data_IF_739295110154
#
_entry.id   IF_739295110154
#
_cell.length_a   1.000
_cell.length_b   1.000
_cell.length_c   1.000
_cell.angle_alpha   90.00
_cell.angle_beta   90.00
_cell.angle_gamma   90.00
#
_symmetry.space_group_name_H-M   'P 1'
#
loop_
_entity.id
_entity.type
_entity.pdbx_description
1 polymer ?
#
# COMPACT_ATOMS: atom_id res chain seq x y z
N UNK A 1 -4.22 -12.87 -0.37
CA UNK A 1 -2.99 -12.32 0.71
C UNK A 1 -2.07 -12.72 -0.25
N UNK A 2 -1.18 -11.69 -0.25
CA UNK A 2 0.55 -11.51 -0.21
C UNK A 2 1.33 -12.46 0.21
N UNK A 3 2.23 -13.30 -0.83
CA UNK A 3 3.02 -14.39 -0.07
C UNK A 3 4.64 -14.03 -0.37
N UNK A 4 4.84 -12.90 0.79
CA UNK A 4 5.99 -12.39 0.67
C UNK A 4 7.23 -13.48 0.24
N UNK A 5 7.20 -14.64 0.55
CA UNK A 5 8.16 -15.92 0.03
C UNK A 5 8.06 -16.59 -0.97
N UNK A 6 7.00 -16.10 -1.82
CA UNK A 6 6.58 -17.28 -2.95
C UNK A 6 7.66 -17.15 -4.21
N UNK A 7 8.49 -15.99 -4.08
CA UNK A 7 9.56 -16.03 -4.85
C UNK A 7 10.87 -16.11 -4.77
N UNK A 8 11.22 -16.13 -3.31
CA UNK A 8 12.20 -16.12 -2.74
C UNK A 8 12.69 -17.61 -2.51
N UNK A 9 14.15 -17.56 -2.21
CA UNK A 9 14.94 -18.55 -1.67
C UNK A 9 14.75 -18.82 -0.31
N UNK A 10 13.62 -18.05 0.54
CA UNK A 10 13.36 -18.30 2.21
C UNK A 10 11.93 -18.35 2.28
N UNK A 11 11.48 -19.33 2.84
CA UNK A 11 9.91 -19.36 3.31
C UNK A 11 9.50 -18.98 4.44
N UNK A 12 8.16 -18.97 4.94
CA UNK A 12 8.13 -18.65 6.12
C UNK A 12 8.32 -19.03 7.58
N UNK A 13 8.49 -20.16 7.43
CA UNK A 13 9.02 -20.93 8.94
C UNK A 13 10.44 -20.34 9.28
N UNK A 14 11.47 -20.29 7.39
CA UNK A 14 12.36 -19.60 7.78
C UNK A 14 13.10 -18.63 8.45
N UNK A 15 11.80 -18.00 8.02
CA UNK A 15 11.87 -16.15 8.23
C UNK A 15 11.28 -15.96 9.74
N UNK A 16 10.52 -17.39 10.40
CA UNK A 16 9.98 -16.93 11.93
C UNK A 16 10.91 -17.43 12.76
N UNK A 17 12.17 -18.67 12.12
CA UNK A 17 12.94 -18.99 12.92
C UNK A 17 13.87 -17.82 12.44
N UNK A 18 14.46 -17.36 11.63
CA UNK A 18 15.43 -16.41 12.13
C UNK A 18 15.19 -15.40 12.61
N UNK A 19 13.74 -14.68 13.20
CA UNK A 19 13.06 -13.89 14.11
C UNK A 19 13.59 -14.34 15.36
N UNK A 20 13.24 -15.50 15.34
CA UNK A 20 13.26 -16.03 16.89
C UNK A 20 14.56 -15.93 17.26
N UNK A 21 15.49 -16.38 16.74
CA UNK A 21 16.83 -16.43 16.97
C UNK A 21 17.57 -15.06 17.14
N UNK A 22 17.22 -13.79 16.74
CA UNK A 22 17.88 -12.78 16.79
C UNK A 22 17.21 -11.79 17.51
N UNK A 23 16.33 -11.73 17.86
CA UNK A 23 15.21 -11.32 18.94
C UNK A 23 14.82 -11.98 20.29
N UNK A 24 15.57 -13.40 20.46
CA UNK A 24 16.12 -14.46 21.87
C UNK A 24 15.98 -13.88 23.09
N UNK A 25 17.36 -12.78 22.68
CA UNK A 25 17.20 -11.53 24.02
C UNK A 25 17.04 -10.21 24.01
N UNK A 26 16.39 -9.78 23.44
CA UNK A 26 15.31 -8.60 22.99
C UNK A 26 13.91 -8.26 24.24
N UNK A 27 13.90 -6.99 24.19
CA UNK A 27 12.66 -6.93 24.92
C UNK A 27 11.45 -6.51 23.71
N UNK A 28 11.88 -6.65 22.90
CA UNK A 28 10.16 -6.73 21.62
C UNK A 28 11.39 -6.34 20.30
N UNK A 29 10.54 -6.58 19.74
CA UNK A 29 11.21 -6.47 18.00
C UNK A 29 9.97 -7.29 16.81
N UNK A 30 10.52 -6.91 15.54
CA UNK A 30 9.59 -7.79 14.58
C UNK A 30 10.47 -7.72 12.99
N UNK A 31 10.19 -8.24 12.41
CA UNK A 31 10.53 -8.42 10.72
C UNK A 31 8.68 -7.86 10.51
N UNK A 32 9.03 -6.40 9.60
CA UNK A 32 7.59 -6.24 8.54
C UNK A 32 8.40 -6.38 7.59
N UNK A 33 7.31 -7.20 7.09
CA UNK A 33 7.48 -7.07 5.30
C UNK A 33 6.15 -6.29 5.10
N UNK A 34 6.85 -5.70 3.46
CA UNK A 34 5.74 -4.55 3.40
C UNK A 34 6.04 -5.07 1.44
N UNK A 35 4.83 -5.31 0.44
CA UNK A 35 4.83 -5.02 -0.70
C UNK A 35 3.59 -4.00 -1.04
N UNK A 36 3.94 -2.81 -1.71
CA UNK A 36 3.29 -1.28 -1.86
C UNK A 36 2.82 -1.61 -3.55
N UNK A 37 1.93 -1.70 -4.20
CA UNK A 37 0.97 -1.23 -5.32
C UNK A 37 0.70 -0.01 -5.85
N UNK A 38 1.07 0.69 -6.29
CA UNK A 38 -0.10 1.71 -6.91
C UNK A 38 -0.22 2.17 -8.41
N UNK A 39 -1.09 2.46 -8.72
CA UNK A 39 -1.82 2.90 -10.22
C UNK A 39 -2.31 4.62 -9.70
N UNK A 40 -2.02 4.86 -10.85
CA UNK A 40 -2.97 6.42 -11.66
C UNK A 40 -2.68 6.39 -12.81
N UNK A 41 -3.87 7.34 -13.06
CA UNK A 41 -4.15 6.91 -14.66
C UNK A 41 -5.04 8.18 -14.82
N UNK A 42 -4.93 9.42 -15.69
CA UNK A 42 -5.35 10.94 -15.98
C UNK A 42 -5.39 10.91 -17.33
N UNK A 43 -7.03 11.40 -17.23
CA UNK A 43 -7.25 11.46 -18.76
C UNK A 43 -8.02 13.30 -18.62
N UNK A 44 -6.94 14.07 -19.67
CA UNK A 44 -7.16 15.07 -19.66
C UNK A 44 -7.37 15.17 -20.87
N UNK A 45 -8.83 16.10 -20.88
CA UNK A 45 -9.43 16.69 -22.65
C UNK A 45 -9.81 15.85 -23.42
N UNK A 46 -10.34 14.85 -22.61
CA UNK A 46 -10.37 13.75 -24.09
C UNK A 46 -9.14 12.90 -24.40
N UNK A 47 -8.14 12.97 -23.42
CA UNK A 47 -7.13 12.33 -23.51
C UNK A 47 -6.22 11.35 -23.18
N UNK A 48 -5.64 10.11 -22.83
CA UNK A 48 -5.12 9.47 -21.68
C UNK A 48 -3.60 10.19 -21.66
N UNK A 49 -3.25 11.03 -20.41
CA UNK A 49 -2.35 12.23 -20.32
C UNK A 49 -1.77 11.36 -20.09
N UNK A 50 -1.63 10.92 -19.05
CA UNK A 50 -0.40 9.52 -17.92
C UNK A 50 -1.09 8.83 -17.70
N UNK A 51 -0.11 7.02 -17.22
CA UNK A 51 -0.80 6.36 -16.47
C UNK A 51 0.57 5.85 -16.38
N UNK A 52 0.64 5.23 -14.95
CA UNK A 52 1.55 5.04 -13.77
C UNK A 52 1.10 3.65 -13.30
N UNK A 53 2.11 2.78 -12.86
CA UNK A 53 1.95 1.61 -11.90
C UNK A 53 3.52 1.48 -11.37
N UNK A 54 3.36 1.19 -10.26
CA UNK A 54 4.32 1.03 -9.17
C UNK A 54 4.59 0.23 -8.11
N UNK A 55 5.36 -0.88 -8.39
CA UNK A 55 4.97 -1.93 -7.86
C UNK A 55 6.51 -1.92 -6.89
N UNK A 56 6.71 -1.78 -5.51
CA UNK A 56 7.73 -2.04 -4.51
C UNK A 56 7.49 -3.15 -3.24
N UNK A 57 8.68 -4.05 -2.84
CA UNK A 57 8.36 -4.65 -1.98
C UNK A 57 10.09 -4.38 -0.81
N UNK A 58 9.83 -4.67 0.26
CA UNK A 58 10.93 -4.94 1.33
C UNK A 58 10.53 -5.25 2.76
N UNK A 59 11.49 -5.70 3.10
CA UNK A 59 11.46 -5.59 4.85
C UNK A 59 12.22 -4.72 6.24
N UNK A 60 11.71 -4.36 7.00
CA UNK A 60 12.05 -3.94 8.29
C UNK A 60 12.67 -4.74 8.98
N UNK A 61 13.46 -4.94 10.31
CA UNK A 61 13.74 -5.39 10.79
C UNK A 61 14.31 -4.89 12.44
N UNK A 62 13.12 -4.80 13.12
CA UNK A 62 13.62 -4.20 14.45
C UNK A 62 13.63 -5.36 15.52
N UNK A 63 14.97 -5.06 16.21
CA UNK A 63 15.05 -4.99 17.85
C UNK A 63 15.38 -4.03 18.44
N UNK A 64 14.74 -4.45 19.89
CA UNK A 64 14.72 -3.37 21.19
C UNK A 64 15.67 -4.01 22.61
N UNK A 65 15.97 -3.55 22.90
CA UNK A 65 16.93 -4.43 24.62
C UNK A 65 17.28 -2.54 25.15
N UNK A 66 16.51 -2.63 25.92
CA UNK A 66 16.54 -1.35 27.16
C UNK A 66 16.30 -0.61 26.41
N UNK A 67 16.93 1.04 26.41
CA UNK A 67 16.44 2.36 25.71
C UNK A 67 16.83 1.98 24.26
N UNK A 68 17.52 0.84 23.58
CA UNK A 68 18.63 0.83 22.71
C UNK A 68 17.71 0.23 21.38
N UNK A 69 17.49 0.53 20.51
CA UNK A 69 17.09 0.09 19.03
C UNK A 69 17.85 0.10 17.64
N UNK A 70 18.05 -1.03 17.39
CA UNK A 70 18.61 -1.88 16.33
C UNK A 70 17.41 -1.63 15.41
N UNK A 71 17.72 -1.73 13.54
CA UNK A 71 17.06 -1.48 12.85
C UNK A 71 17.88 -1.34 11.27
N UNK A 72 17.32 -2.34 10.53
CA UNK A 72 17.81 -2.85 9.44
C UNK A 72 16.65 -2.89 7.99
N UNK A 73 17.32 -2.60 7.35
CA UNK A 73 15.79 -2.98 6.32
C UNK A 73 16.73 -3.36 4.66
N UNK A 74 15.66 -4.37 4.01
CA UNK A 74 16.07 -4.06 2.35
C UNK A 74 15.09 -4.19 1.99
N UNK A 75 15.46 -3.52 0.48
CA UNK A 75 13.93 -4.26 -0.37
C UNK A 75 14.21 -5.80 -1.08
N UNK A 76 15.41 -6.45 -1.33
CA UNK A 76 15.99 -7.65 -1.36
C UNK A 76 15.36 -8.70 -0.12
N UNK A 77 14.30 -9.32 -0.44
CA UNK A 77 13.73 -10.47 0.54
C UNK A 77 14.36 -11.91 0.53
N UNK A 78 15.77 -12.09 0.58
CA UNK A 78 16.39 -13.24 0.30
C UNK A 78 17.00 -13.38 2.00
N UNK A 79 17.16 -14.84 1.78
CA UNK A 79 17.78 -15.52 3.10
C UNK A 79 19.13 -14.77 3.29
N UNK A 80 19.78 -14.71 2.38
CA UNK A 80 20.93 -13.45 2.77
C UNK A 80 20.80 -12.36 3.22
N UNK A 81 20.10 -11.70 2.64
CA UNK A 81 19.69 -10.64 3.19
C UNK A 81 19.28 -10.39 4.95
N UNK A 82 18.23 -11.37 4.76
CA UNK A 82 17.70 -11.42 6.13
C UNK A 82 18.87 -11.77 6.90
N UNK A 83 19.59 -12.86 6.72
CA UNK A 83 20.92 -12.98 7.71
C UNK A 83 21.70 -11.42 8.26
N UNK A 84 22.08 -11.15 7.43
CA UNK A 84 22.66 -9.37 7.18
C UNK A 84 22.32 -8.87 7.86
N UNK A 85 20.99 -8.78 7.91
CA UNK A 85 20.29 -8.19 8.70
C UNK A 85 19.98 -8.15 10.34
N UNK A 86 19.93 -9.46 10.66
CA UNK A 86 20.12 -10.22 11.92
C UNK A 86 21.15 -10.07 12.41
N UNK A 87 22.55 -10.32 11.55
CA UNK A 87 23.94 -9.99 11.93
C UNK A 87 24.05 -8.45 12.27
N UNK A 88 23.29 -7.92 11.66
CA UNK A 88 23.80 -6.13 12.06
C UNK A 88 23.23 -6.09 13.62
N UNK A 89 21.88 -6.33 13.59
CA UNK A 89 20.99 -6.21 14.80
C UNK A 89 21.69 -6.78 16.24
N UNK A 90 22.36 -8.06 15.52
CA UNK A 90 22.46 -8.97 16.93
C UNK A 90 24.28 -7.90 17.18
N UNK A 91 25.13 -7.29 16.18
CA UNK A 91 26.27 -6.81 16.68
C UNK A 91 25.73 -5.01 17.63
N UNK A 92 24.48 -4.35 17.15
CA UNK A 92 24.06 -3.80 17.89
C UNK A 92 24.06 -3.50 19.28
N UNK A 93 23.11 -4.77 19.35
CA UNK A 93 22.60 -4.69 20.45
C UNK A 93 23.73 -5.85 21.62
N UNK A 94 25.09 -6.20 21.07
CA UNK A 94 25.86 -7.10 21.88
C UNK A 94 26.12 -7.17 23.22
N UNK A 95 25.95 -6.32 23.61
CA UNK A 95 26.29 -5.41 25.06
C UNK A 95 25.43 -5.63 25.80
N UNK A 96 23.73 -5.95 25.32
CA UNK A 96 22.67 -5.27 26.09
C UNK A 96 22.18 -7.17 26.29
N UNK A 97 21.07 -6.92 27.26
CA UNK A 97 19.99 -8.09 27.35
C UNK A 97 18.88 -7.96 27.86
N UNK A 98 17.82 -7.98 27.20
CA UNK A 98 16.68 -8.10 27.96
C UNK A 98 16.12 -9.32 27.98
N UNK A 99 14.80 -8.90 27.99
CA UNK A 99 13.87 -10.26 28.59
C UNK A 99 12.22 -9.84 28.14
N UNK A 100 12.11 -10.45 27.18
CA UNK A 100 10.73 -10.48 26.47
C UNK A 100 9.60 -10.40 27.41
N UNK A 101 8.70 -9.93 27.80
CA UNK A 101 7.20 -9.96 28.62
C UNK A 101 6.09 -9.32 28.30
N UNK A 102 5.73 -8.96 27.22
CA UNK A 102 4.68 -8.21 26.98
C UNK A 102 3.84 -9.55 25.94
N UNK A 103 2.64 -9.47 26.62
CA UNK A 103 1.13 -10.28 25.72
C UNK A 103 0.70 -8.71 24.72
N UNK A 104 1.08 -9.35 23.74
CA UNK A 104 0.12 -8.09 22.71
C UNK A 104 -1.24 -7.64 23.13
N UNK A 105 -2.13 -7.24 23.16
CA UNK A 105 -3.90 -7.37 22.83
C UNK A 105 -3.63 -7.09 21.62
N UNK A 106 -4.47 -8.76 21.23
CA UNK A 106 -5.24 -8.42 19.66
C UNK A 106 -5.71 -7.60 19.39
N UNK A 107 -5.28 -6.77 18.15
CA UNK A 107 -5.77 -5.37 17.97
C UNK A 107 -6.36 -5.60 16.68
N UNK A 108 -6.19 -6.04 15.81
CA UNK A 108 -6.83 -6.89 14.55
C UNK A 108 -8.14 -6.84 14.08
N UNK A 109 -9.34 -5.83 14.45
CA UNK A 109 -10.33 -5.54 13.80
C UNK A 109 -10.53 -5.50 12.28
N UNK A 110 -10.61 -6.24 11.70
CA UNK A 110 -11.36 -6.10 9.95
C UNK A 110 -12.37 -5.23 9.85
N UNK A 111 -11.47 -4.02 9.45
CA UNK A 111 -12.10 -2.22 8.97
C UNK A 111 -12.44 -2.44 7.66
N UNK A 112 -12.05 -3.43 6.57
CA UNK A 112 -12.31 -3.27 5.11
C UNK A 112 -12.13 -4.54 4.59
N UNK A 113 -12.53 -4.80 3.27
CA UNK A 113 -12.35 -5.98 2.72
C UNK A 113 -10.85 -6.31 2.05
N UNK A 114 -9.94 -7.31 2.55
CA UNK A 114 -9.13 -7.62 1.82
C UNK A 114 -9.58 -7.94 0.13
N UNK A 115 -9.32 -6.77 -0.71
CA UNK A 115 -9.51 -6.78 -2.12
C UNK A 115 -7.91 -5.95 -2.39
N UNK A 116 -7.94 -6.22 -3.56
CA UNK A 116 -6.53 -5.11 -4.56
C UNK A 116 -7.32 -4.45 -5.67
N UNK A 117 -8.07 -3.57 -5.41
CA UNK A 117 -8.04 -2.69 -6.15
C UNK A 117 -7.72 -2.49 -7.40
N UNK A 118 -6.65 -2.25 -7.68
CA UNK A 118 -5.50 -2.51 -8.84
C UNK A 118 -5.76 -3.27 -9.67
N UNK A 119 -6.11 -4.71 -9.20
CA UNK A 119 -5.91 -6.10 -10.39
C UNK A 119 -7.65 -6.39 -10.30
N UNK A 120 -8.56 -5.18 -9.50
CA UNK A 120 -9.99 -5.84 -9.53
C UNK A 120 -10.95 -5.54 -10.88
N UNK A 121 -9.80 -4.56 -11.35
CA UNK A 121 -10.64 -4.09 -13.03
C UNK A 121 -9.22 -3.96 -13.87
N UNK A 122 -9.61 -4.42 -14.90
CA UNK A 122 -8.94 -4.25 -16.38
C UNK A 122 -8.44 -2.74 -16.60
N UNK A 123 -6.98 -2.89 -17.40
CA UNK A 123 -7.00 -0.93 -17.85
C UNK A 123 -7.93 -0.44 -18.72
N UNK A 124 -8.70 -1.32 -19.31
CA UNK A 124 -9.35 -0.81 -20.54
C UNK A 124 -11.15 -0.03 -19.84
N UNK A 125 -11.11 -1.07 -18.82
CA UNK A 125 -12.45 -0.87 -18.29
C UNK A 125 -11.65 0.53 -17.38
N UNK A 126 -11.04 1.07 -16.61
CA UNK A 126 -10.74 2.17 -15.85
C UNK A 126 -10.84 3.40 -16.50
N UNK A 127 -10.37 3.23 -17.96
CA UNK A 127 -10.42 4.13 -19.33
C UNK A 127 -11.76 4.29 -19.41
N UNK A 128 -12.43 2.96 -19.89
CA UNK A 128 -14.19 3.62 -20.05
C UNK A 128 -14.72 4.37 -18.98
N UNK A 129 -14.45 4.39 -17.58
CA UNK A 129 -15.10 5.06 -16.94
C UNK A 129 -14.30 6.42 -16.92
N UNK A 130 -13.43 6.73 -17.16
CA UNK A 130 -12.85 7.88 -17.36
C UNK A 130 -13.34 8.76 -18.61
N UNK A 131 -13.39 7.75 -19.43
CA UNK A 131 -14.15 8.79 -20.73
C UNK A 131 -15.61 8.96 -20.94
N UNK A 132 -16.50 8.21 -19.71
CA UNK A 132 -18.19 7.91 -19.54
C UNK A 132 -18.09 9.51 -18.89
N UNK A 133 -17.62 9.92 -17.81
CA UNK A 133 -17.34 10.72 -17.02
C UNK A 133 -17.07 12.07 -18.18
N UNK A 134 -16.01 12.32 -18.21
CA UNK A 134 -15.69 13.27 -19.41
C UNK A 134 -16.57 13.59 -20.42
N UNK A 135 -17.26 12.24 -20.85
CA UNK A 135 -18.34 12.46 -22.17
C UNK A 135 -19.86 13.35 -21.28
N UNK A 136 -20.07 12.96 -20.21
CA UNK A 136 -21.34 13.22 -18.93
C UNK A 136 -20.92 14.38 -19.17
N UNK A 137 -19.84 15.10 -18.34
CA UNK A 137 -19.69 16.35 -18.11
C UNK A 137 -19.76 17.07 -19.18
N UNK A 138 -18.88 17.08 -20.45
CA UNK A 138 -18.98 17.79 -21.87
C UNK A 138 -20.69 17.92 -22.50
N UNK A 139 -21.41 16.77 -22.19
CA UNK A 139 -23.08 16.64 -22.54
C UNK A 139 -23.61 17.59 -21.36
N UNK A 140 -23.07 18.49 -20.48
CA UNK A 140 -23.38 19.31 -20.03
C UNK A 140 -23.69 20.58 -20.17
N UNK A 141 -22.91 21.14 -21.78
CA UNK A 141 -23.24 22.12 -22.38
C UNK A 141 -21.74 22.50 -22.94
N UNK A 142 -22.16 23.53 -24.12
CA UNK A 142 -20.96 23.80 -24.91
C UNK A 142 -19.79 24.76 -24.01
N UNK A 143 -20.32 25.44 -22.73
CA UNK A 143 -19.43 25.98 -21.81
C UNK A 143 -18.64 24.98 -20.99
N UNK A 144 -18.61 24.00 -21.30
CA UNK A 144 -17.31 22.91 -20.27
C UNK A 144 -16.52 23.20 -21.13
N UNK A 145 -15.53 23.76 -21.35
CA UNK A 145 -14.21 24.01 -22.03
C UNK A 145 -13.09 22.20 -21.71
N UNK A 146 -13.07 22.32 -20.52
CA UNK A 146 -11.77 21.11 -20.25
C UNK A 146 -12.61 20.10 -19.07
N UNK A 147 -12.05 18.98 -19.25
CA UNK A 147 -12.60 18.01 -18.30
C UNK A 147 -11.28 17.52 -17.56
N UNK A 148 -10.67 17.39 -16.85
CA UNK A 148 -9.60 16.40 -16.16
C UNK A 148 -10.28 15.74 -15.00
N UNK A 149 -10.08 13.90 -15.75
CA UNK A 149 -10.61 13.15 -14.42
C UNK A 149 -9.26 12.29 -14.39
N UNK A 150 -9.24 12.07 -12.78
CA UNK A 150 -8.04 10.56 -12.54
C UNK A 150 -8.97 9.70 -11.83
N UNK A 151 -7.99 8.38 -11.92
CA UNK A 151 -7.70 7.39 -10.55
C UNK A 151 -7.05 7.19 -10.20
N UNK A 152 -6.80 6.62 -9.08
CA UNK A 152 -5.95 6.74 -8.17
C UNK A 152 -6.40 5.51 -7.45
N UNK A 153 -5.30 4.10 -7.48
CA UNK A 153 -5.40 3.45 -6.38
C UNK A 153 -3.73 2.24 -5.66
N UNK A 154 -4.51 2.10 -4.88
CA UNK A 154 -2.77 1.49 -3.70
C UNK A 154 -3.36 0.44 -2.90
N UNK A 155 -2.31 -0.56 -2.96
CA UNK A 155 -2.31 -2.25 -2.67
C UNK A 155 -1.38 -1.88 -1.99
N UNK A 156 -1.96 -1.90 -0.37
CA UNK A 156 -0.75 -2.45 0.80
C UNK A 156 -0.57 -3.67 1.39
N UNK A 157 0.05 -4.71 1.31
CA UNK A 157 0.08 -5.81 1.39
C UNK A 157 1.43 -5.91 2.98
N UNK A 158 1.15 -6.12 4.07
CA UNK A 158 2.13 -6.49 5.37
C UNK A 158 1.53 -7.87 5.53
N UNK A 159 2.89 -8.65 6.20
CA UNK A 159 3.28 -9.26 7.59
C UNK A 159 4.19 -8.57 8.41
N UNK A 160 4.02 -9.23 9.93
CA UNK A 160 4.74 -8.83 10.53
C UNK A 160 5.27 -10.22 11.36
N UNK A 161 6.17 -10.48 11.44
CA UNK A 161 6.48 -11.71 12.55
C UNK A 161 7.16 -10.99 13.46
N UNK A 162 6.55 -11.66 14.80
CA UNK A 162 6.80 -11.03 16.48
C UNK A 162 7.90 -12.54 16.29
N UNK A 163 8.57 -11.91 17.90
CA UNK A 163 9.68 -12.87 18.30
C UNK A 163 9.11 -13.98 18.91
N UNK A 164 7.65 -13.88 19.42
CA UNK A 164 6.65 -14.63 19.96
C UNK A 164 6.06 -15.81 18.86
N UNK A 165 6.28 -15.61 17.67
CA UNK A 165 6.04 -16.22 16.55
C UNK A 165 4.14 -15.95 16.32
N UNK A 166 4.42 -14.93 16.90
CA UNK A 166 2.73 -14.15 16.14
C UNK A 166 2.96 -13.50 14.54
N UNK A 167 2.45 -13.86 13.94
CA UNK A 167 2.16 -13.68 12.54
C UNK A 167 1.21 -12.97 12.11
N UNK A 168 1.08 -11.58 12.14
CA UNK A 168 -0.04 -10.48 11.53
C UNK A 168 0.46 -9.78 10.23
N UNK A 169 -0.96 -10.03 9.69
CA UNK A 169 -1.31 -9.78 8.54
C UNK A 169 -2.33 -8.75 8.14
N UNK A 170 -2.03 -7.95 6.95
CA UNK A 170 -3.26 -6.90 6.84
C UNK A 170 -3.02 -6.31 5.50
N UNK A 171 -4.02 -6.22 4.58
CA UNK A 171 -4.01 -6.00 3.13
C UNK A 171 -5.07 -4.44 2.99
N UNK A 172 -4.31 -3.56 2.86
CA UNK A 172 -4.89 -2.39 3.25
C UNK A 172 -5.05 -1.58 1.59
N UNK A 173 -6.19 -1.83 0.98
CA UNK A 173 -6.86 -0.94 0.14
C UNK A 173 -7.05 0.46 -0.07
N UNK A 174 -7.06 1.20 -1.01
CA UNK A 174 -6.87 2.78 -1.22
C UNK A 174 -7.39 2.88 -2.62
N UNK A 175 -8.63 3.73 -2.85
CA UNK A 175 -8.77 4.56 -3.95
C UNK A 175 -9.51 5.48 -4.00
N UNK A 176 -8.95 6.48 -4.80
CA UNK A 176 -9.35 8.07 -4.96
C UNK A 176 -9.74 7.88 -6.64
N UNK A 177 -10.97 8.93 -6.74
CA UNK A 177 -11.17 9.23 -8.16
C UNK A 177 -11.63 10.70 -7.58
N UNK A 178 -10.84 11.44 -8.79
CA UNK A 178 -11.13 13.13 -8.81
C UNK A 178 -11.55 13.67 -9.66
N UNK A 179 -12.33 14.85 -10.08
CA UNK A 179 -13.09 15.12 -11.37
C UNK A 179 -12.72 16.95 -11.13
N UNK A 180 -11.60 17.70 -12.16
CA UNK A 180 -11.93 18.97 -12.51
C UNK A 180 -12.40 19.34 -14.00
N UNK A 181 -13.25 20.38 -13.72
CA UNK A 181 -14.05 20.88 -14.86
C UNK A 181 -13.52 22.40 -15.09
N UNK A 182 -13.36 22.82 -16.17
CA UNK A 182 -13.12 24.55 -16.19
C UNK A 182 -14.26 24.69 -17.13
N UNK A 183 -14.52 25.44 -16.48
CA UNK A 183 -16.23 26.23 -17.39
C UNK A 183 -15.93 27.42 -18.34
N UNK A 184 -16.12 27.70 -19.65
CA UNK A 184 -15.28 29.14 -20.01
C UNK A 184 -17.13 29.80 -20.57
N UNK A 185 -17.43 31.28 -20.22
CA UNK A 185 -18.51 31.83 -20.99
C UNK A 185 -17.85 33.32 -21.25
N UNK A 186 -18.45 33.74 -21.98
CA UNK A 186 -18.03 35.10 -21.85
C UNK A 186 -16.78 35.82 -22.31
N UNK A 187 -15.47 34.71 -21.82
CA UNK A 187 -14.21 35.31 -21.49
C UNK A 187 -13.59 34.81 -20.11
N UNK A 188 -15.33 34.94 -19.05
CA UNK A 188 -14.89 34.04 -17.82
C UNK A 188 -14.97 32.44 -18.08
N UNK A 189 -13.72 32.46 -16.84
CA UNK A 189 -13.48 31.39 -16.44
C UNK A 189 -13.63 30.77 -15.13
N UNK A 190 -14.69 29.63 -14.63
CA UNK A 190 -14.55 28.84 -13.48
C UNK A 190 -14.29 27.50 -13.55
N UNK A 191 -13.75 27.19 -12.22
CA UNK A 191 -13.35 25.87 -12.14
C UNK A 191 -14.31 25.18 -10.83
N UNK A 192 -14.72 24.12 -11.19
CA UNK A 192 -15.60 23.17 -10.27
C UNK A 192 -14.65 21.73 -9.87
N UNK A 193 -14.47 21.63 -8.85
CA UNK A 193 -13.92 20.27 -8.63
C UNK A 193 -14.36 18.83 -7.34
N UNK A 194 -14.35 17.66 -8.09
CA UNK A 194 -15.22 16.81 -7.07
C UNK A 194 -14.01 15.74 -6.94
N UNK A 195 -14.03 15.08 -5.12
CA UNK A 195 -13.19 13.88 -5.07
C UNK A 195 -13.68 13.19 -4.01
N UNK A 196 -13.95 11.38 -4.99
CA UNK A 196 -14.19 10.69 -3.56
C UNK A 196 -12.99 9.62 -3.53
N UNK A 197 -13.00 8.85 -2.57
CA UNK A 197 -11.98 8.03 -2.43
C UNK A 197 -12.23 7.44 -0.56
N UNK A 198 -11.99 5.84 -0.67
CA UNK A 198 -11.72 4.91 0.38
C UNK A 198 -11.17 3.84 0.37
N UNK A 199 -11.02 3.08 1.58
CA UNK A 199 -10.88 1.70 1.40
C UNK A 199 -11.79 0.74 0.60
N UNK A 200 -11.74 0.46 -0.16
CA UNK A 200 -13.28 0.26 -0.99
C UNK A 200 -12.60 -0.50 -2.09
N UNK A 201 -13.76 -0.86 -2.88
CA UNK A 201 -13.93 -0.93 -4.46
C UNK A 201 -13.30 0.49 -5.33
N UNK A 202 -13.53 0.10 -6.82
CA UNK A 202 -13.94 1.81 -7.36
C UNK A 202 -15.28 1.23 -7.87
N UNK A 203 -15.99 0.07 -8.02
CA UNK A 203 -17.31 0.08 -8.39
C UNK A 203 -17.79 0.36 -7.17
N UNK A 204 -17.58 0.58 -5.74
CA UNK A 204 -18.86 1.35 -4.89
C UNK A 204 -19.04 2.18 -5.23
N UNK A 205 -18.03 3.29 -5.77
CA UNK A 205 -18.40 4.19 -6.47
C UNK A 205 -18.98 4.81 -7.57
N UNK A 206 -19.73 3.85 -8.41
CA UNK A 206 -19.79 3.91 -9.86
C UNK A 206 -21.14 3.13 -9.81
N UNK A 207 -21.94 2.39 -8.63
CA UNK A 207 -23.10 2.02 -8.36
C UNK A 207 -24.38 3.06 -8.43
N UNK A 208 -24.10 4.39 -8.01
CA UNK A 208 -25.08 5.69 -7.72
C UNK A 208 -25.26 6.32 -8.69
N UNK A 209 -24.44 6.15 -9.79
CA UNK A 209 -25.31 7.25 -11.31
C UNK A 209 -25.39 8.82 -10.70
N UNK A 210 -24.40 8.91 -9.80
CA UNK A 210 -24.11 10.57 -8.84
C UNK A 210 -23.29 10.83 -9.74
#
# INVERSE_FOLDING_TARGET
MSNFFKETDVDTSQAEASVTETLKNCDDGELYLENHKSESIVLDDNKIKSSTYNSDQGYGFRAVTGEVVAYSHSNDISKESLRKSSDNLKETLKSKKGTYNHEIPKTNSKYYENINPIESKTFDSKIDLLNSVNNYLRSKGSIVNQVTANFLGEHKSIEIIRSDNQVLKDDRPLVRFNVSVVLEKDGKKETGVYGVGGRQSYDDYLKDGS
#
